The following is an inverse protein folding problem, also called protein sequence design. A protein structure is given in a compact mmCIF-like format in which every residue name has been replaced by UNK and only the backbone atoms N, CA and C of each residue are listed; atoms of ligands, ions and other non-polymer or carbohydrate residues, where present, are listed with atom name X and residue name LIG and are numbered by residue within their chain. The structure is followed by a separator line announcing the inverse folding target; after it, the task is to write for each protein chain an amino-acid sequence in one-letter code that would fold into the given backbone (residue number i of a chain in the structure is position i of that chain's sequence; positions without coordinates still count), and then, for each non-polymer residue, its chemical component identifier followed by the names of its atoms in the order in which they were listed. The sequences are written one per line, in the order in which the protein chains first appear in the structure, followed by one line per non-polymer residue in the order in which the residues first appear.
data_IF_956150283434
#
_entry.id   IF_956150283434
#
_cell.length_a   1.000
_cell.length_b   1.000
_cell.length_c   1.000
_cell.angle_alpha   90.00
_cell.angle_beta   90.00
_cell.angle_gamma   90.00
#
_symmetry.space_group_name_H-M   'P 1'
#
loop_
_entity.id
_entity.type
_entity.pdbx_description
1 polymer ?
#
# COMPACT_ATOMS: atom_id res chain seq x y z
N UNK A 1 -34.98 2.30 -5.59
CA UNK A 1 -33.38 2.93 -5.45
C UNK A 1 -33.46 3.72 -6.17
N UNK A 2 -32.97 5.45 -5.62
CA UNK A 2 -32.57 6.20 -6.55
C UNK A 2 -30.71 6.37 -5.93
N UNK A 3 -30.68 5.18 -7.40
CA UNK A 3 -29.05 6.36 -7.48
C UNK A 3 -28.72 7.55 -7.66
N UNK A 4 -28.06 8.20 -6.84
CA UNK A 4 -27.78 9.99 -7.79
C UNK A 4 -26.48 9.33 -8.23
N UNK A 5 -26.49 10.10 -9.51
CA UNK A 5 -25.19 10.22 -10.34
C UNK A 5 -24.65 11.00 -9.75
N UNK A 6 -23.61 10.20 -8.39
CA UNK A 6 -22.40 11.25 -8.17
C UNK A 6 -21.18 11.29 -9.09
N UNK A 7 -20.85 12.90 -9.61
CA UNK A 7 -19.74 11.96 -10.66
C UNK A 7 -18.58 11.32 -9.71
N UNK A 8 -18.04 9.84 -10.41
CA UNK A 8 -17.14 9.43 -9.70
C UNK A 8 -15.66 10.38 -9.49
N UNK A 9 -14.68 10.39 -8.65
CA UNK A 9 -14.09 11.83 -8.06
C UNK A 9 -13.17 11.72 -8.79
N UNK A 10 -13.16 12.71 -9.94
CA UNK A 10 -11.88 13.06 -11.12
C UNK A 10 -10.74 13.74 -10.05
N UNK A 11 -9.16 13.35 -11.03
CA UNK A 11 -8.18 14.32 -10.31
C UNK A 11 -7.15 13.09 -9.52
N UNK A 12 -6.01 13.88 -9.29
CA UNK A 12 -5.19 13.19 -8.87
C UNK A 12 -5.13 11.74 -8.09
N UNK A 13 -6.21 11.72 -7.23
CA UNK A 13 -6.65 10.28 -6.73
C UNK A 13 -6.62 9.15 -7.70
N UNK A 14 -7.73 9.52 -8.59
CA UNK A 14 -7.49 8.42 -9.63
C UNK A 14 -6.38 8.16 -10.52
N UNK A 15 -5.82 9.00 -11.09
CA UNK A 15 -4.45 9.34 -11.69
C UNK A 15 -3.26 8.27 -10.61
N UNK A 16 -3.10 9.04 -9.36
CA UNK A 16 -2.35 7.96 -8.46
C UNK A 16 -2.78 6.48 -8.90
N UNK A 17 -3.82 6.31 -8.42
CA UNK A 17 -4.78 5.08 -8.89
C UNK A 17 -4.33 4.12 -9.49
N UNK A 18 -4.11 4.71 -11.06
CA UNK A 18 -4.26 4.27 -12.64
C UNK A 18 -2.73 3.99 -12.35
N UNK A 19 -1.34 4.71 -12.22
CA UNK A 19 -0.50 4.47 -12.03
C UNK A 19 0.48 3.90 -10.65
N UNK A 20 0.13 3.93 -9.54
CA UNK A 20 0.21 3.02 -8.57
C UNK A 20 0.16 1.73 -9.35
N UNK A 21 -1.17 1.49 -9.81
CA UNK A 21 -1.63 -0.15 -10.05
C UNK A 21 -1.10 -0.45 -11.17
N UNK A 22 -0.73 0.26 -12.38
CA UNK A 22 0.13 -0.31 -13.43
C UNK A 22 1.38 -0.59 -13.31
N UNK A 23 2.60 -0.17 -11.68
CA UNK A 23 3.77 -0.60 -11.02
C UNK A 23 3.54 -1.91 -10.21
N UNK A 24 2.46 -1.80 -9.58
CA UNK A 24 2.12 -3.23 -9.18
C UNK A 24 2.20 -4.25 -9.91
N UNK A 25 1.47 -3.80 -11.42
CA UNK A 25 1.20 -5.19 -12.13
C UNK A 25 2.42 -5.79 -12.82
N UNK A 26 3.33 -4.48 -12.80
CA UNK A 26 5.09 -4.72 -13.20
C UNK A 26 5.61 -5.99 -13.03
N UNK A 27 5.46 -5.89 -11.25
CA UNK A 27 6.25 -7.04 -10.57
C UNK A 27 5.12 -8.38 -11.03
N UNK A 28 6.11 -9.23 -10.62
CA UNK A 28 6.08 -10.86 -10.43
C UNK A 28 4.98 -11.16 -9.63
N UNK A 29 4.04 -12.18 -8.99
CA UNK A 29 3.27 -12.54 -8.58
C UNK A 29 4.22 -12.87 -7.36
N UNK A 30 3.88 -12.23 -6.06
CA UNK A 30 4.73 -12.26 -4.83
C UNK A 30 4.32 -13.63 -4.22
N UNK A 31 5.32 -14.14 -4.11
CA UNK A 31 5.26 -15.57 -3.22
C UNK A 31 5.75 -15.37 -2.13
N UNK A 32 6.85 -14.79 -1.32
CA UNK A 32 7.30 -14.57 -0.37
C UNK A 32 6.90 -13.23 0.68
N UNK A 33 6.92 -13.18 1.72
CA UNK A 33 6.70 -11.83 2.22
C UNK A 33 7.99 -10.75 1.81
N UNK A 34 9.56 -11.14 1.55
CA UNK A 34 10.33 -10.39 0.75
C UNK A 34 9.70 -9.46 -0.20
N UNK A 35 9.21 -10.11 -1.01
CA UNK A 35 8.53 -9.74 -2.41
C UNK A 35 7.70 -8.61 -1.96
N UNK A 36 6.30 -9.00 -1.67
CA UNK A 36 5.46 -7.90 -0.99
C UNK A 36 5.99 -6.85 -0.40
N UNK A 37 7.05 -6.88 0.16
CA UNK A 37 7.66 -5.75 0.97
C UNK A 37 8.38 -5.19 -0.22
N UNK A 38 8.96 -5.26 -1.19
CA UNK A 38 9.51 -4.89 -2.12
C UNK A 38 8.13 -4.17 -3.61
N UNK A 39 7.53 -4.68 -3.52
CA UNK A 39 6.00 -4.25 -4.29
C UNK A 39 5.76 -2.96 -3.30
N UNK A 40 5.34 -3.39 -2.21
CA UNK A 40 5.16 -1.78 -1.21
C UNK A 40 6.14 -1.09 -1.08
N UNK A 41 7.04 -0.86 -1.59
CA UNK A 41 8.18 -0.27 -1.19
C UNK A 41 8.56 0.36 -3.04
N UNK A 42 8.07 -0.05 -4.32
CA UNK A 42 8.08 0.23 -5.02
C UNK A 42 8.38 1.89 -5.74
N UNK A 43 9.29 2.61 -6.18
CA UNK A 43 9.49 3.85 -6.14
C UNK A 43 9.92 3.98 -7.68
N UNK A 44 9.48 3.29 -7.98
CA UNK A 44 10.08 2.98 -10.05
C UNK A 44 9.82 4.16 -10.66
N UNK A 45 8.29 4.58 -10.65
CA UNK A 45 7.41 5.53 -10.99
C UNK A 45 7.99 7.10 -10.80
N UNK A 46 7.59 7.47 -11.78
CA UNK A 46 8.30 9.59 -11.73
C UNK A 46 7.38 10.31 -11.26
N UNK A 47 5.91 9.68 -11.46
CA UNK A 47 4.48 10.78 -11.01
C UNK A 47 4.61 10.42 -9.98
N UNK A 48 3.68 8.96 -10.04
CA UNK A 48 3.46 8.45 -8.87
C UNK A 48 3.60 6.70 -8.09
N UNK A 49 4.28 6.67 -6.97
CA UNK A 49 5.23 5.35 -6.65
C UNK A 49 3.93 4.90 -6.23
N UNK A 50 4.19 3.47 -5.66
CA UNK A 50 3.54 2.64 -4.49
C UNK A 50 3.76 3.03 -3.31
N UNK A 51 5.15 3.35 -2.56
CA UNK A 51 5.84 3.84 -1.88
C UNK A 51 5.58 5.44 -2.16
N UNK A 52 4.58 6.60 -1.89
CA UNK A 52 4.80 7.62 -2.48
C UNK A 52 5.57 8.57 -1.02
N UNK A 53 6.73 9.15 -1.51
CA UNK A 53 7.75 9.94 -0.57
C UNK A 53 8.92 10.37 -1.44
N UNK A 54 8.45 11.79 -2.38
CA UNK A 54 9.79 12.49 -3.70
C UNK A 54 9.93 13.24 -2.48
N UNK A 55 9.32 13.79 -1.36
CA UNK A 55 9.63 14.74 -0.33
C UNK A 55 8.88 15.64 0.15
N UNK A 56 9.57 16.91 0.56
CA UNK A 56 8.46 17.78 1.80
C UNK A 56 7.36 17.92 1.02
N UNK A 57 7.39 18.16 -0.22
CA UNK A 57 6.42 19.05 -1.61
C UNK A 57 5.56 17.93 -2.01
N UNK A 58 5.57 16.75 -1.34
CA UNK A 58 4.74 15.88 -2.13
C UNK A 58 3.35 15.86 -1.57
N UNK A 59 2.02 16.24 -2.43
CA UNK A 59 0.72 16.36 -1.71
C UNK A 59 0.01 15.07 -1.39
N UNK A 60 0.53 14.42 -1.71
CA UNK A 60 0.14 12.98 -1.63
C UNK A 60 1.38 11.98 -0.84
N UNK A 61 1.40 11.16 0.18
CA UNK A 61 2.52 10.65 0.95
C UNK A 61 2.07 9.25 1.37
N UNK A 62 2.95 8.22 1.78
CA UNK A 62 2.59 7.11 2.10
C UNK A 62 2.88 7.25 3.79
N UNK A 63 1.95 7.18 4.68
CA UNK A 63 2.07 7.63 5.94
C UNK A 63 2.25 6.19 6.58
N UNK A 64 1.85 4.86 6.34
CA UNK A 64 2.48 3.78 6.97
C UNK A 64 1.64 2.86 6.09
N UNK A 65 2.32 1.53 6.08
CA UNK A 65 2.53 0.33 5.64
C UNK A 65 1.48 -0.70 6.13
N UNK A 66 0.62 -1.38 6.17
CA UNK A 66 -0.06 -2.68 6.95
C UNK A 66 0.38 -3.39 6.28
N UNK A 67 0.77 -4.96 6.62
CA UNK A 67 0.55 -6.47 5.89
C UNK A 67 0.36 -7.23 7.28
N UNK A 68 -1.52 -7.64 6.63
CA UNK A 68 -2.24 -8.71 7.20
C UNK A 68 -1.37 -10.12 6.83
N UNK A 69 -0.70 -10.73 7.64
CA UNK A 69 -0.29 -12.37 7.47
C UNK A 69 -1.64 -13.30 8.02
N UNK A 70 -2.39 -14.00 7.37
CA UNK A 70 -3.41 -14.95 7.64
C UNK A 70 -3.13 -15.92 8.08
N UNK A 71 -1.94 -16.50 7.65
CA UNK A 71 -1.10 -17.73 8.18
C UNK A 71 -1.02 -17.77 9.59
N UNK A 72 -0.07 -16.55 9.83
CA UNK A 72 0.56 -16.31 11.63
C UNK A 72 -0.49 -15.34 12.00
N UNK A 73 -1.50 -15.38 11.42
CA UNK A 73 -2.68 -14.09 11.92
C UNK A 73 -1.80 -12.77 13.11
N UNK A 74 -1.20 -12.55 11.91
CA UNK A 74 -0.72 -10.82 12.32
C UNK A 74 -0.69 -9.76 11.24
N UNK A 75 -1.04 -8.63 12.41
CA UNK A 75 -0.66 -7.43 11.21
C UNK A 75 -0.08 -6.90 11.62
N UNK A 76 1.45 -6.41 10.66
CA UNK A 76 2.56 -5.76 10.85
C UNK A 76 2.63 -4.23 10.20
N UNK A 77 2.76 -3.19 10.61
CA UNK A 77 2.54 -2.09 10.62
C UNK A 77 3.77 -1.09 10.64
N UNK A 78 3.93 -0.27 9.21
CA UNK A 78 5.07 -0.02 9.02
C UNK A 78 5.61 1.93 9.40
N UNK A 79 5.77 2.53 9.54
CA UNK A 79 5.80 4.12 9.29
C UNK A 79 6.66 4.19 8.05
N UNK A 80 7.49 3.66 8.10
CA UNK A 80 8.50 3.44 6.57
C UNK A 80 8.78 2.94 5.56
N UNK A 81 9.57 3.02 4.52
CA UNK A 81 9.34 2.05 3.92
C UNK A 81 9.76 0.57 3.94
N UNK A 82 8.88 -0.57 4.00
CA UNK A 82 9.09 -1.47 4.66
C UNK A 82 9.65 -2.82 4.05
N UNK A 83 10.76 -2.88 2.53
CA UNK A 83 11.22 -3.40 2.72
C UNK A 83 13.21 -3.01 3.05
N UNK A 84 13.24 -1.85 3.58
CA UNK A 84 14.43 -1.62 4.50
C UNK A 84 14.36 -1.55 6.04
N UNK A 85 13.45 -1.54 6.47
CA UNK A 85 12.61 -1.24 7.67
C UNK A 85 11.88 -2.44 8.45
N UNK A 86 12.36 -2.54 9.96
CA UNK A 86 11.16 -3.59 10.57
C UNK A 86 10.30 -3.04 10.87
N UNK A 87 9.00 -3.78 11.23
CA UNK A 87 7.76 -3.20 11.26
C UNK A 87 7.83 -2.34 12.87
N UNK A 88 7.12 -1.28 13.09
CA UNK A 88 7.09 -0.76 14.22
C UNK A 88 6.67 -1.35 15.22
N UNK A 89 5.02 -2.41 14.75
CA UNK A 89 4.29 -3.14 15.44
C UNK A 89 4.04 -4.72 14.89
N UNK A 90 3.28 -5.48 15.63
CA UNK A 90 3.09 -6.88 15.29
C UNK A 90 2.21 -6.71 16.07
N UNK A 91 0.76 -6.93 15.17
CA UNK A 91 -0.17 -7.03 16.27
C UNK A 91 -0.79 -8.73 15.76
N UNK A 92 -1.42 -9.36 17.13
CA UNK A 92 -2.07 -10.75 16.84
C UNK A 92 -3.82 -10.67 16.53
N UNK A 93 -3.92 -10.74 15.05
CA UNK A 93 -5.17 -10.70 14.96
C UNK A 93 -6.14 -12.22 15.51
N UNK A 94 -6.46 -11.46 16.64
CA UNK A 94 -7.47 -12.74 17.09
C UNK A 94 -9.09 -12.65 16.24
N UNK A 95 -9.31 -14.03 16.28
CA UNK A 95 -10.78 -14.12 15.67
C UNK A 95 -11.46 -14.76 16.60
N UNK A 96 -12.05 -14.17 17.93
CA UNK A 96 -12.59 -14.65 19.17
C UNK A 96 -14.17 -15.20 18.12
N UNK A 97 -14.05 -16.60 17.99
CA UNK A 97 -15.39 -17.59 17.79
C UNK A 97 -16.03 -17.71 19.16
N UNK A 98 -16.74 -16.64 19.57
CA UNK A 98 -17.83 -17.09 20.63
C UNK A 98 -18.60 -18.44 20.36
#
# INVERSE_FOLDING_TARGET
YLRLPVPEVTGLIIDSSVHRHAAIAKHQHPRTRREILDILSDQTDNNYRVYQDFGPNDVIKTIATGIFDCVKRTWSIYADKPNCNEPLVVIPIRTDSH
#
